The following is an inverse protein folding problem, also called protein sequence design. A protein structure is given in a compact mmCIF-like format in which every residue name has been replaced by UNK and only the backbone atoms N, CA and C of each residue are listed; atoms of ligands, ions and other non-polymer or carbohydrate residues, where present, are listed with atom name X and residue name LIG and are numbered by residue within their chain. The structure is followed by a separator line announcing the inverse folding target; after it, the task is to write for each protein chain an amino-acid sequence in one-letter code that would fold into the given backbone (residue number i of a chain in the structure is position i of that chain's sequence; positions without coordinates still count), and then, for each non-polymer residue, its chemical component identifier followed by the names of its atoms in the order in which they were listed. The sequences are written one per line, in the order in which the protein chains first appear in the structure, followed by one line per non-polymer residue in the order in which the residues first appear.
data_IF_823993719921
#
_entry.id   IF_823993719921
#
_cell.length_a   1.000
_cell.length_b   1.000
_cell.length_c   1.000
_cell.angle_alpha   90.00
_cell.angle_beta   90.00
_cell.angle_gamma   90.00
#
_symmetry.space_group_name_H-M   'P 1'
#
loop_
_entity.id
_entity.type
_entity.pdbx_description
1 polymer ?
#
# COMPACT_ATOMS: atom_id res chain seq x y z
N UNK A 1 -7.53 -13.73 -2.96
CA UNK A 1 -6.89 -13.61 -2.11
C UNK A 1 -6.29 -15.04 -1.67
N UNK A 2 -4.93 -14.98 -1.18
CA UNK A 2 -4.14 -16.04 -0.58
C UNK A 2 -4.73 -16.43 0.59
N UNK A 3 -5.51 -15.51 1.61
CA UNK A 3 -5.87 -15.85 2.58
C UNK A 3 -7.42 -16.60 2.56
N UNK A 4 -7.95 -16.70 1.34
CA UNK A 4 -9.06 -17.66 0.85
C UNK A 4 -8.34 -18.57 0.25
N UNK A 5 -7.62 -18.73 -0.76
CA UNK A 5 -6.80 -20.38 -0.53
C UNK A 5 -6.43 -20.98 0.37
N UNK A 6 -5.61 -20.28 1.25
CA UNK A 6 -5.28 -20.82 2.67
C UNK A 6 -6.21 -20.90 3.85
N UNK A 7 -7.42 -21.28 3.50
CA UNK A 7 -8.34 -20.80 4.67
C UNK A 7 -8.41 -20.28 5.43
N UNK A 8 -7.40 -19.11 5.73
CA UNK A 8 -7.28 -18.06 6.95
C UNK A 8 -9.03 -17.29 6.87
N UNK A 9 -9.48 -16.43 5.96
CA UNK A 9 -10.58 -15.84 5.93
C UNK A 9 -11.77 -16.62 6.16
N UNK A 10 -12.17 -18.11 5.99
CA UNK A 10 -13.17 -18.88 6.04
C UNK A 10 -12.57 -20.34 7.06
N UNK A 11 -12.63 -20.39 7.93
CA UNK A 11 -12.69 -21.44 9.16
C UNK A 11 -12.27 -22.75 8.73
N UNK A 12 -11.93 -23.78 8.57
CA UNK A 12 -11.33 -24.82 8.31
C UNK A 12 -12.03 -24.81 6.68
N UNK A 13 -11.76 -24.60 6.15
CA UNK A 13 -11.72 -24.48 4.44
C UNK A 13 -10.62 -23.35 3.86
N UNK A 14 -10.30 -24.87 3.37
CA UNK A 14 -8.96 -24.03 2.37
C UNK A 14 -9.40 -24.70 1.01
N UNK A 15 -9.46 -24.09 -0.07
CA UNK A 15 -9.21 -24.14 -1.95
C UNK A 15 -8.02 -24.17 -2.31
N UNK A 16 -7.97 -25.76 -1.97
CA UNK A 16 -6.67 -26.08 -2.70
C UNK A 16 -7.02 -26.40 -4.16
N UNK A 17 -5.94 -26.04 -5.30
CA UNK A 17 -6.43 -26.60 -6.64
C UNK A 17 -5.86 -27.89 -6.78
N UNK A 18 -7.00 -28.57 -7.06
CA UNK A 18 -7.47 -30.31 -7.59
C UNK A 18 -7.19 -30.48 -8.65
N UNK A 19 -6.01 -31.92 -8.86
CA UNK A 19 -5.91 -31.98 -10.44
C UNK A 19 -7.14 -32.50 -11.61
N UNK A 20 -8.51 -32.88 -10.78
CA UNK A 20 -9.59 -32.89 -11.73
C UNK A 20 -10.03 -31.73 -12.03
N UNK A 21 -9.86 -30.54 -11.15
CA UNK A 21 -10.24 -29.37 -11.28
C UNK A 21 -9.67 -28.31 -12.44
N UNK A 22 -8.03 -28.71 -12.63
CA UNK A 22 -6.97 -28.03 -13.68
C UNK A 22 -7.56 -29.03 -14.77
N UNK A 23 -6.91 -30.69 -14.86
CA UNK A 23 -7.85 -31.04 -15.66
C UNK A 23 -8.75 -30.41 -16.91
N UNK A 24 -10.35 -30.39 -16.32
CA UNK A 24 -11.47 -29.55 -16.77
C UNK A 24 -11.49 -28.50 -16.96
N UNK A 25 -10.77 -27.54 -16.23
CA UNK A 25 -10.77 -26.55 -17.25
C UNK A 25 -9.22 -25.85 -18.23
N UNK A 26 -8.37 -26.97 -18.31
CA UNK A 26 -7.87 -26.96 -19.26
C UNK A 26 -8.04 -27.77 -20.36
N UNK A 27 -8.97 -28.22 -20.37
CA UNK A 27 -9.20 -28.80 -21.71
C UNK A 27 -8.58 -30.31 -21.36
N UNK A 28 -8.06 -31.21 -20.63
CA UNK A 28 -7.48 -32.17 -20.70
C UNK A 28 -5.64 -31.67 -20.87
N UNK A 29 -5.20 -29.97 -20.97
CA UNK A 29 -4.17 -30.18 -21.29
C UNK A 29 -3.28 -30.55 -20.42
N UNK A 30 -3.64 -30.59 -19.24
CA UNK A 30 -2.79 -30.68 -17.96
C UNK A 30 -3.45 -32.52 -17.05
N UNK A 31 -3.33 -33.02 -17.99
CA UNK A 31 -4.10 -34.75 -17.15
C UNK A 31 -3.15 -35.17 -16.23
N UNK A 32 -2.73 -35.46 -14.66
CA UNK A 32 -2.38 -36.00 -13.84
C UNK A 32 -1.01 -35.10 -13.41
N UNK A 33 -1.24 -33.65 -13.50
CA UNK A 33 -0.77 -33.44 -12.39
C UNK A 33 -0.34 -33.30 -11.21
N UNK A 34 0.57 -33.77 -10.24
CA UNK A 34 1.12 -34.13 -8.95
C UNK A 34 0.79 -32.97 -8.21
N UNK A 35 -0.58 -33.12 -7.18
CA UNK A 35 -0.58 -31.45 -6.29
C UNK A 35 -0.27 -32.11 -5.13
N UNK A 36 -0.10 -31.21 -3.98
CA UNK A 36 -0.18 -31.55 -2.56
C UNK A 36 -1.78 -31.04 -2.16
N UNK A 37 -2.79 -31.88 -2.24
CA UNK A 37 -4.36 -31.91 -2.18
C UNK A 37 -4.70 -32.05 -0.91
N UNK A 38 -3.32 -31.97 0.24
CA UNK A 38 -3.74 -32.32 1.29
C UNK A 38 -3.10 -31.63 2.12
N UNK A 39 -2.97 -30.23 1.71
CA UNK A 39 -2.45 -29.12 3.09
C UNK A 39 -3.41 -28.83 3.74
N UNK A 40 -2.62 -29.01 5.44
CA UNK A 40 -3.75 -28.28 6.75
C UNK A 40 -3.69 -26.67 6.58
N UNK A 41 -5.07 -25.95 6.71
CA UNK A 41 -5.50 -24.52 6.58
C UNK A 41 -4.47 -24.26 7.66
N UNK A 42 -4.33 -22.85 7.04
CA UNK A 42 -3.21 -22.30 7.92
C UNK A 42 -3.99 -21.62 9.19
N UNK A 43 -3.72 -21.66 10.31
CA UNK A 43 -4.50 -21.44 11.91
C UNK A 43 -3.67 -19.64 11.75
N UNK A 44 -4.57 -18.74 11.67
CA UNK A 44 -3.78 -17.20 11.74
C UNK A 44 -4.32 -16.89 13.46
N UNK A 45 -4.02 -17.35 14.51
CA UNK A 45 -4.31 -16.60 15.75
C UNK A 45 -4.38 -15.60 16.23
N UNK A 46 -3.57 -14.43 15.04
CA UNK A 46 -3.78 -13.09 15.93
C UNK A 46 -4.98 -12.84 15.51
N UNK A 47 -5.28 -11.93 16.70
CA UNK A 47 -6.30 -10.85 16.48
C UNK A 47 -5.99 -9.41 15.96
N UNK A 48 -6.70 -9.09 14.94
CA UNK A 48 -6.36 -8.07 14.47
C UNK A 48 -7.40 -7.21 14.50
N UNK A 49 -6.64 -5.63 15.56
CA UNK A 49 -8.03 -4.92 15.78
C UNK A 49 -7.85 -3.95 14.04
N UNK A 50 -9.16 -3.50 13.88
CA UNK A 50 -9.48 -2.32 13.06
C UNK A 50 -9.19 -0.92 13.44
N UNK A 51 -8.88 -0.17 13.11
CA UNK A 51 -8.15 0.84 13.38
C UNK A 51 -8.91 1.80 12.33
N UNK A 52 -9.97 3.01 12.72
CA UNK A 52 -10.45 3.82 11.81
C UNK A 52 -9.10 4.54 11.06
N UNK A 53 -9.60 4.64 9.84
CA UNK A 53 -8.36 5.53 8.98
C UNK A 53 -8.24 7.08 9.78
N UNK A 54 -7.25 7.50 10.09
CA UNK A 54 -6.67 8.80 10.74
C UNK A 54 -7.11 9.67 9.94
N UNK A 55 -8.38 10.15 9.68
CA UNK A 55 -9.04 11.33 9.27
C UNK A 55 -8.84 12.47 10.06
N UNK A 56 -7.87 13.33 9.76
CA UNK A 56 -7.93 15.03 10.34
C UNK A 56 -8.28 15.94 9.16
N UNK A 57 -9.55 16.89 9.25
CA UNK A 57 -10.60 17.63 8.83
C UNK A 57 -9.64 18.91 9.00
N UNK A 58 -8.10 19.21 8.76
CA UNK A 58 -7.57 20.37 9.00
C UNK A 58 -7.38 20.77 7.46
N UNK A 59 -7.99 22.10 7.34
CA UNK A 59 -8.15 23.00 6.26
C UNK A 59 -7.12 23.65 5.55
N UNK A 60 -6.16 23.44 6.99
CA UNK A 60 -4.41 24.41 6.75
C UNK A 60 -3.87 23.02 5.98
N UNK A 61 -3.40 23.12 4.76
CA UNK A 61 -2.05 22.40 4.24
C UNK A 61 -0.39 22.76 4.52
N UNK A 62 0.27 22.13 4.81
CA UNK A 62 1.71 22.20 5.31
C UNK A 62 2.26 22.45 3.88
N UNK A 63 3.27 22.74 3.57
CA UNK A 63 3.70 23.28 3.08
C UNK A 63 4.61 21.77 1.97
N UNK A 64 4.23 20.80 2.49
CA UNK A 64 5.06 19.62 1.80
C UNK A 64 4.22 18.61 1.38
N UNK A 65 4.02 17.65 0.50
CA UNK A 65 2.85 16.97 0.09
C UNK A 65 3.63 15.53 0.19
N UNK A 66 3.53 14.24 0.61
CA UNK A 66 4.29 12.96 0.50
C UNK A 66 2.70 12.14 -0.39
N UNK A 67 3.31 11.71 -1.35
CA UNK A 67 2.57 11.02 -2.34
C UNK A 67 3.58 9.43 -1.78
N UNK A 68 3.44 7.98 -1.31
CA UNK A 68 3.62 6.92 -1.44
C UNK A 68 3.27 6.18 -2.78
N UNK A 69 4.35 5.35 -3.65
CA UNK A 69 4.14 4.53 -5.03
C UNK A 69 2.82 4.01 -5.07
N UNK A 70 2.04 3.19 -3.78
CA UNK A 70 0.29 2.90 -3.98
C UNK A 70 -0.66 3.47 -3.98
N UNK A 71 -0.16 5.31 -3.92
CA UNK A 71 -1.49 5.96 -3.95
C UNK A 71 -1.28 7.09 -4.88
N UNK A 72 -0.82 6.75 -6.28
CA UNK A 72 -0.61 7.58 -7.15
C UNK A 72 -1.26 8.54 -7.81
N UNK A 73 -3.34 8.13 -7.55
CA UNK A 73 -3.95 9.28 -8.17
C UNK A 73 -4.02 10.20 -6.55
N UNK A 74 -3.54 11.50 -7.37
CA UNK A 74 -3.41 12.70 -6.98
C UNK A 74 -4.57 14.12 -7.79
N UNK A 75 -5.36 14.11 -8.54
CA UNK A 75 -5.57 14.73 -9.62
C UNK A 75 -6.99 15.62 -8.86
N UNK A 76 -7.09 14.92 -7.19
CA UNK A 76 -8.09 15.83 -6.63
C UNK A 76 -7.88 17.09 -5.64
N UNK A 77 -6.81 17.11 -5.93
CA UNK A 77 -4.91 18.07 -5.17
C UNK A 77 -5.04 19.19 -5.93
N UNK A 78 -5.26 20.43 -5.58
CA UNK A 78 -4.78 21.46 -5.71
C UNK A 78 -3.03 21.23 -5.18
N UNK A 79 -2.68 21.35 -6.18
CA UNK A 79 -0.85 21.12 -6.46
C UNK A 79 -0.45 22.74 -5.76
N UNK A 80 -0.42 23.55 -6.50
CA UNK A 80 -0.30 25.14 -6.10
C UNK A 80 -0.19 25.12 -4.59
N UNK A 81 -1.11 24.56 -3.94
CA UNK A 81 -1.21 24.94 -2.75
C UNK A 81 0.77 24.55 -1.79
N UNK A 82 0.83 23.09 -2.79
CA UNK A 82 2.22 23.09 -2.01
C UNK A 82 3.48 23.78 -2.41
N UNK A 83 4.69 23.68 -1.30
CA UNK A 83 5.92 24.34 -1.81
C UNK A 83 6.13 23.24 -2.48
N UNK A 84 6.33 21.99 -2.05
CA UNK A 84 7.06 20.84 -2.90
C UNK A 84 6.21 20.12 -2.17
N UNK A 85 6.39 18.86 -3.74
CA UNK A 85 5.77 17.39 -3.52
C UNK A 85 6.67 16.41 -3.58
N UNK A 86 6.55 14.87 -2.66
CA UNK A 86 7.65 14.00 -2.57
C UNK A 86 6.49 12.93 -3.16
N UNK A 87 7.26 11.81 -4.58
CA UNK A 87 6.68 10.76 -4.38
C UNK A 87 8.23 9.69 -3.87
N UNK A 88 7.67 8.99 -2.73
CA UNK A 88 8.37 7.92 -2.38
C UNK A 88 8.02 6.71 -2.36
N UNK A 89 8.84 6.01 -3.19
CA UNK A 89 9.07 4.66 -3.03
C UNK A 89 10.33 3.77 -2.05
N UNK A 90 9.82 3.35 -1.19
CA UNK A 90 10.34 2.31 -0.64
C UNK A 90 11.07 1.09 -0.95
N UNK A 91 12.72 1.03 -0.72
CA UNK A 91 13.37 0.04 -1.09
C UNK A 91 13.00 -1.43 -0.75
N UNK A 92 13.77 -2.40 -1.10
CA UNK A 92 13.13 -3.64 -0.22
C UNK A 92 14.20 -3.68 1.16
N UNK A 93 15.11 -2.84 1.65
CA UNK A 93 15.52 -2.65 2.83
C UNK A 93 14.53 -2.35 3.93
N UNK A 94 13.22 -1.68 3.53
CA UNK A 94 12.11 -1.17 3.71
C UNK A 94 10.99 -1.94 3.71
N UNK A 95 10.99 -3.07 3.67
CA UNK A 95 9.83 -4.39 2.86
C UNK A 95 10.01 -5.45 4.22
N UNK A 96 9.17 -6.04 4.38
CA UNK A 96 8.87 -7.38 5.20
C UNK A 96 8.49 -8.28 3.99
N UNK A 97 8.39 -8.09 2.85
CA UNK A 97 8.38 -8.54 1.37
C UNK A 97 8.88 -8.01 0.45
N UNK A 98 9.82 -8.49 -0.57
CA UNK A 98 10.59 -8.00 -1.26
C UNK A 98 9.72 -8.34 -2.20
N UNK A 99 10.24 -7.35 -3.33
CA UNK A 99 9.60 -7.22 -4.86
C UNK A 99 10.94 -7.59 -5.48
N UNK A 100 10.05 -8.23 -6.69
CA UNK A 100 11.62 -8.55 -7.79
C UNK A 100 12.07 -7.00 -8.44
N UNK A 101 12.76 -6.92 -9.29
CA UNK A 101 13.78 -6.04 -9.58
C UNK A 101 12.34 -5.34 -10.86
N UNK A 102 11.80 -6.40 -11.56
CA UNK A 102 10.91 -5.98 -12.66
C UNK A 102 9.23 -5.05 -11.75
N UNK A 103 9.28 -5.53 -10.84
CA UNK A 103 8.20 -4.64 -9.93
C UNK A 103 8.58 -3.37 -9.52
N UNK A 104 9.62 -3.50 -8.95
CA UNK A 104 10.61 -2.26 -8.13
C UNK A 104 10.65 -1.19 -9.53
N UNK A 105 10.85 -1.79 -10.91
CA UNK A 105 11.31 -0.83 -11.67
C UNK A 105 10.11 -0.30 -12.74
N UNK A 106 8.95 -1.08 -12.11
CA UNK A 106 7.47 -0.15 -13.12
C UNK A 106 7.32 0.55 -11.81
N UNK A 107 7.51 0.53 -10.53
CA UNK A 107 6.84 1.16 -9.44
C UNK A 107 7.71 2.88 -9.90
N UNK A 108 8.87 2.82 -10.29
CA UNK A 108 9.79 3.88 -10.41
C UNK A 108 9.58 4.42 -11.81
N UNK A 109 9.13 3.83 -12.58
CA UNK A 109 8.48 4.01 -14.19
C UNK A 109 7.48 5.31 -14.18
N UNK A 110 6.16 4.75 -13.10
CA UNK A 110 5.25 5.29 -13.18
C UNK A 110 5.06 6.67 -11.98
N UNK A 111 6.34 6.91 -10.88
CA UNK A 111 6.85 7.73 -10.41
C UNK A 111 7.62 8.83 -11.21
N UNK A 112 8.12 8.42 -12.18
CA UNK A 112 8.74 8.94 -13.41
C UNK A 112 8.03 9.83 -14.48
N UNK A 113 6.82 8.95 -14.79
CA UNK A 113 5.93 9.59 -15.24
C UNK A 113 5.27 10.72 -14.43
N UNK A 114 5.18 10.44 -13.49
CA UNK A 114 4.00 11.80 -12.68
C UNK A 114 5.29 13.35 -12.18
N UNK A 115 6.27 12.91 -12.13
CA UNK A 115 7.07 13.75 -11.86
C UNK A 115 7.72 14.76 -13.48
N UNK A 116 7.36 13.91 -14.27
CA UNK A 116 7.43 14.85 -15.29
C UNK A 116 6.40 15.52 -15.59
N UNK A 117 4.93 15.20 -15.66
CA UNK A 117 3.90 15.78 -15.58
C UNK A 117 3.37 17.11 -14.15
N UNK A 118 4.17 16.73 -13.40
CA UNK A 118 4.47 18.00 -12.49
C UNK A 118 4.82 18.97 -11.80
N UNK A 119 6.68 18.61 -12.81
CA UNK A 119 7.65 19.42 -13.10
C UNK A 119 8.16 19.98 -11.91
N UNK A 120 8.48 21.26 -12.12
CA UNK A 120 9.41 21.93 -10.93
C UNK A 120 9.28 21.41 -9.69
N UNK A 121 7.79 21.40 -9.32
CA UNK A 121 7.11 21.22 -7.70
C UNK A 121 7.53 19.62 -6.96
N UNK A 122 8.11 18.95 -8.06
CA UNK A 122 8.02 17.45 -7.84
C UNK A 122 9.44 16.63 -7.60
N UNK A 123 9.68 16.15 -6.53
CA UNK A 123 10.77 15.27 -6.53
C UNK A 123 10.80 13.47 -6.16
N UNK A 124 11.53 13.08 -6.48
CA UNK A 124 11.69 11.50 -5.84
C UNK A 124 12.46 11.26 -4.53
N UNK A 125 12.45 10.35 -3.69
CA UNK A 125 12.97 10.10 -2.22
C UNK A 125 12.46 9.05 -2.26
N UNK A 126 13.94 8.05 -1.77
CA UNK A 126 13.90 6.57 -1.74
C UNK A 126 13.57 6.85 -0.10
N UNK A 127 13.53 5.51 0.58
CA UNK A 127 13.09 5.31 2.14
C UNK A 127 14.51 5.96 2.87
N UNK A 128 15.81 6.09 2.30
CA UNK A 128 16.41 6.32 3.11
C UNK A 128 16.62 8.10 3.16
N UNK A 129 16.44 8.93 2.04
CA UNK A 129 15.90 10.09 1.69
C UNK A 129 15.02 10.64 2.29
N UNK A 130 14.01 10.04 2.50
CA UNK A 130 12.55 10.20 2.88
C UNK A 130 13.01 10.40 4.61
N UNK A 131 13.34 9.24 5.10
CA UNK A 131 14.12 9.12 6.24
C UNK A 131 14.63 10.39 6.72
N UNK A 132 15.48 10.54 5.89
CA UNK A 132 16.68 12.42 6.63
C UNK A 132 15.76 13.04 6.25
N UNK A 133 14.68 13.44 5.22
CA UNK A 133 13.97 14.17 5.02
C UNK A 133 12.82 14.19 6.47
N UNK A 134 12.50 13.46 6.76
CA UNK A 134 11.63 13.31 8.22
C UNK A 134 12.41 14.01 9.72
N UNK A 135 13.48 13.80 9.49
CA UNK A 135 14.41 14.46 10.37
C UNK A 135 14.54 16.53 10.41
N UNK A 136 14.59 16.57 9.61
CA UNK A 136 14.33 18.50 9.22
C UNK A 136 13.52 18.74 8.97
N UNK A 137 12.15 17.71 8.29
CA UNK A 137 10.65 18.93 8.60
C UNK A 137 9.83 17.66 9.33
N UNK A 138 9.73 18.24 10.02
CA UNK A 138 8.67 17.98 10.98
C UNK A 138 7.05 17.72 10.98
N UNK A 139 6.54 19.02 9.59
CA UNK A 139 5.47 18.94 9.83
C UNK A 139 5.06 18.45 8.10
N UNK A 140 4.34 17.56 7.68
CA UNK A 140 3.79 17.81 6.19
C UNK A 140 2.37 17.02 6.03
N UNK A 141 1.94 17.08 4.82
CA UNK A 141 0.56 16.56 4.21
C UNK A 141 0.89 14.99 3.44
N UNK A 142 0.47 13.75 4.15
CA UNK A 142 0.48 12.52 3.51
C UNK A 142 -1.12 12.13 2.77
N UNK A 143 -0.85 11.83 1.13
CA UNK A 143 -2.09 11.24 0.92
C UNK A 143 -2.27 9.79 1.63
N UNK A 144 -2.93 9.83 2.45
CA UNK A 144 -2.92 8.37 3.18
C UNK A 144 -2.95 6.93 2.42
N UNK A 145 -2.24 6.73 2.78
CA UNK A 145 -1.53 5.55 1.92
C UNK A 145 -1.80 4.13 2.37
N UNK A 146 -3.21 4.30 2.74
CA UNK A 146 -3.99 2.77 3.10
C UNK A 146 -3.01 1.50 4.04
N UNK A 147 -3.66 0.71 4.19
CA UNK A 147 -2.53 -0.32 5.35
C UNK A 147 -1.82 -1.45 3.88
N UNK A 148 -0.41 -1.39 4.72
CA UNK A 148 0.56 -1.86 4.01
C UNK A 148 1.74 -1.55 4.81
N UNK A 149 2.53 -1.78 3.95
CA UNK A 149 4.08 -1.74 4.49
C UNK A 149 4.59 0.04 4.47
N UNK A 150 3.93 0.60 3.15
CA UNK A 150 4.52 2.44 3.38
C UNK A 150 3.44 2.51 4.66
N UNK A 151 2.60 2.43 5.04
CA UNK A 151 2.07 2.95 6.42
C UNK A 151 2.43 1.99 7.44
N UNK A 152 2.71 1.14 7.74
CA UNK A 152 3.84 0.61 8.64
C UNK A 152 5.19 1.54 8.62
N UNK A 153 5.73 1.39 7.86
CA UNK A 153 7.01 2.95 7.56
C UNK A 153 6.46 4.23 7.82
N UNK A 154 5.76 4.97 7.44
CA UNK A 154 5.62 6.12 7.86
C UNK A 154 5.32 6.11 9.73
N UNK A 155 4.30 5.19 9.79
CA UNK A 155 3.79 4.99 11.37
C UNK A 155 5.56 4.90 12.25
N UNK A 156 6.60 4.12 11.66
CA UNK A 156 7.46 3.84 12.60
C UNK A 156 8.48 5.32 12.68
N UNK A 157 8.18 6.32 11.41
CA UNK A 157 8.93 6.97 11.22
C UNK A 157 8.31 8.59 12.10
N UNK A 158 6.84 8.52 12.36
CA UNK A 158 5.92 9.74 12.86
C UNK A 158 6.30 8.65 14.80
N UNK A 159 6.39 7.64 14.84
CA UNK A 159 7.02 7.64 16.64
C UNK A 159 8.17 7.89 16.81
N UNK A 160 9.58 7.82 15.75
CA UNK A 160 10.39 7.74 16.00
C UNK A 160 11.46 9.43 16.45
N UNK A 161 10.44 10.14 14.98
CA UNK A 161 10.96 11.32 14.74
C UNK A 161 9.66 12.68 15.25
N UNK A 162 8.89 11.84 16.35
CA UNK A 162 7.86 13.32 16.41
C UNK A 162 7.23 13.93 15.40
N UNK A 163 6.37 13.26 14.12
CA UNK A 163 6.16 13.96 13.10
C UNK A 163 5.17 14.20 13.50
N UNK A 164 4.25 15.14 12.56
CA UNK A 164 2.39 15.88 12.98
C UNK A 164 2.47 15.68 11.40
N UNK A 165 1.58 14.56 11.33
CA UNK A 165 1.40 14.40 9.94
C UNK A 165 -0.52 14.55 9.59
N UNK A 166 -0.48 15.69 8.70
CA UNK A 166 -2.12 15.70 7.98
C UNK A 166 -2.23 14.63 6.78
N UNK A 167 -3.22 13.65 7.51
CA UNK A 167 -3.64 12.66 6.57
C UNK A 167 -4.50 13.06 5.76
N UNK A 168 -4.30 13.00 3.65
CA UNK A 168 -5.38 13.71 2.90
C UNK A 168 -6.04 11.90 2.58
N UNK A 169 -7.61 12.07 2.37
CA UNK A 169 -8.06 11.26 1.73
C UNK A 169 -9.17 11.11 0.56
N UNK A 170 -9.34 10.52 -0.32
CA UNK A 170 -10.63 10.68 -0.87
C UNK A 170 -11.69 10.97 -0.36
N UNK A 171 -12.73 11.81 -0.85
CA UNK A 171 -14.30 11.61 -0.62
C UNK A 171 -14.90 10.92 -1.05
N UNK A 172 -14.47 10.09 -1.47
CA UNK A 172 -14.89 8.74 -2.56
C UNK A 172 -14.56 7.35 -1.10
N UNK A 173 -13.51 7.49 -0.74
CA UNK A 173 -13.15 6.25 -0.04
C UNK A 173 -13.44 6.42 1.62
N UNK A 174 -13.89 8.07 1.96
CA UNK A 174 -14.56 8.40 2.96
C UNK A 174 -16.11 7.78 2.71
N UNK A 175 -16.65 8.04 1.72
CA UNK A 175 -17.93 6.91 1.71
C UNK A 175 -18.47 6.06 1.28
N UNK A 176 -17.38 5.12 0.72
CA UNK A 176 -17.01 3.88 0.83
C UNK A 176 -16.76 2.82 1.93
N UNK A 177 -15.89 3.48 2.52
CA UNK A 177 -15.63 3.01 3.84
C UNK A 177 -16.55 2.85 5.12
N UNK A 178 -17.54 3.61 4.74
CA UNK A 178 -18.71 3.46 5.37
C UNK A 178 -19.41 2.03 5.53
N UNK A 179 -19.71 1.74 4.17
CA UNK A 179 -20.09 0.44 4.06
C UNK A 179 -18.98 -0.85 4.10
N UNK A 180 -18.21 -0.66 4.19
CA UNK A 180 -16.66 -1.93 4.22
C UNK A 180 -17.01 -2.69 5.63
N UNK A 181 -18.02 -2.38 5.91
CA UNK A 181 -17.96 -3.17 7.65
C UNK A 181 -18.65 -4.64 7.51
N UNK A 182 -18.64 -5.26 6.28
CA UNK A 182 -19.01 -6.83 6.12
C UNK A 182 -18.08 -7.07 5.42
N UNK A 183 -16.70 -7.56 6.04
CA UNK A 183 -15.58 -8.37 4.81
C UNK A 183 -16.23 -9.79 4.82
#
# INVERSE_FOLDING_TARGET
SWRWVAGIQTKGKNYLAQSWNISKFTNNKYKNVKLNETALPIIDKREYKISNAPIRNNEDSNDYLIIFENEMYDDFLDHEKYKKIYFVLLGNENRSVQLSSKVMDYKKNVIKSRLNEIKNKAEFLDGKSFTNFSKTSKSFDVIYPSIGENFSFLKMLIKKDNLDINYITRKEDEFCWKFSNKG
#
